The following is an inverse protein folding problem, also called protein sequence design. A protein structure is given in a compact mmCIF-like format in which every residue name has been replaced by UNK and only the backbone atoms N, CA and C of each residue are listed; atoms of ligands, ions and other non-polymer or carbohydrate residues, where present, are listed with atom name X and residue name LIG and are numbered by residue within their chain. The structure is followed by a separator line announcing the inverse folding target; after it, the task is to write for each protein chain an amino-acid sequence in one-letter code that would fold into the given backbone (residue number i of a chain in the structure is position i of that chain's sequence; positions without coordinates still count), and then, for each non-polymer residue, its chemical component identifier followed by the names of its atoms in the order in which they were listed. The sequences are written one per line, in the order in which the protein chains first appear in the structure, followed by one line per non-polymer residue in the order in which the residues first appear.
data_IF_875921293052
#
_entry.id   IF_875921293052
#
_cell.length_a   1.000
_cell.length_b   1.000
_cell.length_c   1.000
_cell.angle_alpha   90.00
_cell.angle_beta   90.00
_cell.angle_gamma   90.00
#
_symmetry.space_group_name_H-M   'P 1'
#
loop_
_entity.id
_entity.type
_entity.pdbx_description
1 polymer ?
#
# COMPACT_ATOMS: atom_id res chain seq x y z
N UNK A 1 48.61 10.84 -2.09
CA UNK A 1 47.33 11.71 -2.87
C UNK A 1 46.86 11.14 -4.71
N UNK A 2 47.72 11.00 -5.34
CA UNK A 2 47.64 10.72 -6.69
C UNK A 2 46.79 9.36 -6.83
N UNK A 3 47.30 8.06 -6.19
CA UNK A 3 46.39 6.92 -6.36
C UNK A 3 45.29 6.91 -5.89
N UNK A 4 44.25 7.88 -5.25
CA UNK A 4 43.53 7.90 -4.47
C UNK A 4 42.28 8.56 -5.57
N UNK A 5 43.10 9.89 -5.97
CA UNK A 5 42.24 10.76 -7.36
C UNK A 5 42.31 9.89 -8.63
N UNK A 6 43.02 8.73 -8.79
CA UNK A 6 42.69 7.81 -9.99
C UNK A 6 42.08 6.61 -9.93
N UNK A 7 41.69 6.22 -8.76
CA UNK A 7 40.33 5.77 -8.51
C UNK A 7 38.82 6.11 -8.71
N UNK A 8 38.74 7.63 -8.45
CA UNK A 8 37.86 8.16 -8.53
C UNK A 8 37.14 8.19 -10.09
N UNK A 9 37.93 8.05 -11.18
CA UNK A 9 37.97 8.18 -12.45
C UNK A 9 37.29 7.16 -13.04
N UNK A 10 38.11 5.85 -12.45
CA UNK A 10 37.48 4.54 -12.97
C UNK A 10 35.68 4.26 -13.18
N UNK A 11 35.10 5.00 -12.42
CA UNK A 11 33.65 4.53 -12.47
C UNK A 11 33.08 5.56 -12.48
N UNK A 12 33.87 6.86 -13.19
CA UNK A 12 33.04 8.36 -13.69
C UNK A 12 32.46 7.98 -15.31
N UNK A 13 30.95 7.90 -15.36
CA UNK A 13 30.17 8.01 -16.24
C UNK A 13 30.96 8.89 -17.33
N UNK A 14 31.17 8.46 -18.40
CA UNK A 14 31.15 9.90 -19.88
C UNK A 14 30.38 10.84 -19.53
N UNK A 15 30.92 11.92 -19.42
CA UNK A 15 29.68 13.44 -19.65
C UNK A 15 28.70 12.81 -21.17
N UNK A 16 28.88 12.51 -21.76
CA UNK A 16 27.54 12.17 -22.83
C UNK A 16 27.15 11.13 -22.16
N UNK A 17 27.37 10.29 -21.56
CA UNK A 17 26.50 8.93 -20.82
C UNK A 17 25.53 9.89 -19.47
N UNK A 18 26.01 10.45 -19.13
CA UNK A 18 25.56 11.26 -18.04
C UNK A 18 24.09 11.76 -18.21
N UNK A 19 24.51 12.99 -19.44
CA UNK A 19 23.46 13.61 -19.95
C UNK A 19 22.08 12.80 -20.76
N UNK A 20 22.55 11.46 -21.24
CA UNK A 20 21.41 10.70 -21.95
C UNK A 20 20.64 9.89 -20.52
N UNK A 21 21.36 9.69 -19.67
CA UNK A 21 20.63 8.95 -18.48
C UNK A 21 19.80 9.98 -17.58
N UNK A 22 20.62 11.34 -17.82
CA UNK A 22 19.76 12.52 -16.91
C UNK A 22 18.50 12.65 -17.89
N UNK A 23 18.34 12.77 -18.90
CA UNK A 23 17.05 12.79 -19.97
C UNK A 23 16.15 11.81 -19.95
N UNK A 24 16.71 10.43 -19.71
CA UNK A 24 15.63 9.27 -19.79
C UNK A 24 15.27 9.42 -18.04
N UNK A 25 16.39 9.92 -17.09
CA UNK A 25 15.48 9.93 -15.83
C UNK A 25 13.80 11.13 -15.49
N UNK A 26 14.96 12.15 -16.51
CA UNK A 26 13.59 13.34 -16.40
C UNK A 26 12.28 12.60 -17.22
N UNK A 27 12.52 11.94 -18.52
CA UNK A 27 10.81 11.74 -19.36
C UNK A 27 10.30 10.56 -18.13
N UNK A 28 11.12 9.59 -17.67
CA UNK A 28 10.44 9.30 -16.53
C UNK A 28 9.65 9.14 -15.94
N UNK A 29 10.02 10.23 -15.09
CA UNK A 29 10.01 11.16 -14.00
C UNK A 29 8.89 12.09 -14.81
N UNK A 30 8.18 12.96 -15.23
CA UNK A 30 7.61 13.02 -16.33
C UNK A 30 6.23 12.11 -16.78
N UNK A 31 6.40 10.90 -16.91
CA UNK A 31 5.76 9.70 -17.31
C UNK A 31 4.89 9.35 -15.79
N UNK A 32 5.65 9.76 -14.95
CA UNK A 32 4.95 8.95 -13.54
C UNK A 32 4.41 10.57 -13.17
N UNK A 33 4.54 11.67 -13.33
CA UNK A 33 3.81 12.57 -12.45
C UNK A 33 2.76 13.38 -13.28
N UNK A 34 2.70 13.28 -14.52
CA UNK A 34 1.91 13.94 -15.61
C UNK A 34 0.50 13.10 -15.48
N UNK A 35 0.43 11.96 -15.07
CA UNK A 35 -1.15 11.33 -15.02
C UNK A 35 -1.70 12.04 -13.58
N UNK A 36 -0.94 12.27 -12.23
CA UNK A 36 -1.33 12.79 -11.20
C UNK A 36 -1.77 14.46 -11.56
N UNK A 37 -1.17 15.01 -12.34
CA UNK A 37 -1.34 16.71 -12.61
C UNK A 37 -2.70 16.50 -13.54
N UNK A 38 -2.70 15.26 -14.68
CA UNK A 38 -3.97 15.49 -14.99
C UNK A 38 -5.22 14.79 -14.72
N UNK A 39 -5.16 14.14 -13.64
CA UNK A 39 -5.94 13.55 -12.57
C UNK A 39 -6.72 14.83 -11.74
N UNK A 40 -5.87 15.75 -10.97
CA UNK A 40 -6.24 17.05 -10.84
C UNK A 40 -6.53 17.47 -11.74
N UNK A 41 -6.58 17.96 -12.97
CA UNK A 41 -6.83 19.10 -13.90
C UNK A 41 -8.31 18.86 -14.28
N UNK A 42 -8.84 17.73 -14.54
CA UNK A 42 -10.33 16.92 -14.40
C UNK A 42 -11.30 16.73 -13.30
N UNK A 43 -10.41 17.45 -12.09
CA UNK A 43 -11.64 17.18 -11.64
C UNK A 43 -11.86 18.82 -11.11
N UNK A 44 -10.73 19.53 -11.53
CA UNK A 44 -11.15 20.88 -11.10
C UNK A 44 -11.97 21.23 -13.12
N UNK A 45 -12.22 20.57 -13.48
CA UNK A 45 -13.05 21.28 -15.31
C UNK A 45 -14.07 20.94 -15.24
N UNK A 46 -15.41 21.77 -16.17
CA UNK A 46 -16.40 21.53 -16.17
C UNK A 46 -17.05 20.28 -16.51
N UNK A 47 -18.05 19.76 -16.35
CA UNK A 47 -18.09 18.15 -17.38
C UNK A 47 -18.89 19.03 -18.60
N UNK A 48 -19.36 20.19 -19.00
CA UNK A 48 -19.53 20.20 -19.92
C UNK A 48 -18.68 20.68 -21.30
N UNK A 49 -17.17 21.24 -20.42
CA UNK A 49 -15.84 21.03 -21.29
C UNK A 49 -15.35 19.76 -21.71
N UNK A 50 -15.78 18.88 -20.59
CA UNK A 50 -15.17 17.23 -20.64
C UNK A 50 -15.94 17.05 -21.94
N UNK A 51 -17.09 16.95 -22.07
CA UNK A 51 -18.14 16.03 -23.06
C UNK A 51 -17.83 17.06 -24.46
N UNK A 52 -17.81 18.57 -24.18
CA UNK A 52 -17.32 18.68 -25.98
C UNK A 52 -16.44 18.61 -26.32
N UNK A 53 -15.51 18.73 -25.86
CA UNK A 53 -14.19 19.15 -25.75
C UNK A 53 -12.68 18.04 -25.52
N UNK A 54 -13.47 17.13 -25.13
CA UNK A 54 -12.85 16.15 -24.24
C UNK A 54 -11.46 16.66 -23.29
N UNK A 55 -10.65 15.24 -22.93
CA UNK A 55 -9.93 15.71 -21.58
C UNK A 55 -8.44 16.39 -22.29
N UNK A 56 -8.09 17.84 -21.45
CA UNK A 56 -7.24 18.68 -21.58
C UNK A 56 -6.57 18.79 -20.42
N UNK A 57 -5.36 19.40 -20.67
CA UNK A 57 -4.15 19.84 -19.77
C UNK A 57 -4.49 21.62 -19.31
N UNK A 58 -5.54 21.94 -20.23
CA UNK A 58 -5.70 23.47 -20.09
C UNK A 58 -7.04 23.48 -20.54
N UNK A 59 -7.72 23.58 -19.11
CA UNK A 59 -9.55 23.29 -18.82
C UNK A 59 -10.09 24.38 -19.79
N UNK A 60 -11.24 24.43 -21.00
CA UNK A 60 -11.57 25.38 -21.26
C UNK A 60 -12.49 26.25 -20.26
N UNK A 61 -13.13 25.67 -19.00
CA UNK A 61 -13.97 26.25 -18.15
C UNK A 61 -13.61 25.54 -16.77
N UNK A 62 -13.26 25.79 -15.66
CA UNK A 62 -13.55 25.89 -14.28
C UNK A 62 -14.93 25.27 -13.91
N UNK A 63 -14.60 24.57 -12.74
CA UNK A 63 -15.95 23.88 -12.12
C UNK A 63 -15.32 23.82 -10.24
N UNK A 64 -15.88 24.17 -9.79
CA UNK A 64 -15.70 23.44 -7.73
C UNK A 64 -16.96 22.56 -7.69
N UNK A 65 -18.01 22.23 -8.83
CA UNK A 65 -19.19 21.31 -8.40
C UNK A 65 -18.54 20.43 -8.13
N UNK A 66 -17.42 19.49 -8.30
CA UNK A 66 -17.26 18.05 -7.66
C UNK A 66 -16.59 17.99 -6.63
N UNK A 67 -15.69 19.05 -6.12
CA UNK A 67 -15.74 19.45 -4.73
C UNK A 67 -16.85 20.18 -3.77
N UNK A 68 -17.56 20.58 -4.25
CA UNK A 68 -18.93 21.09 -3.48
C UNK A 68 -19.32 19.28 -2.83
N UNK A 69 -19.64 18.57 -4.42
CA UNK A 69 -20.29 17.63 -3.86
C UNK A 69 -19.84 16.46 -2.83
N UNK A 70 -18.22 16.81 -3.08
CA UNK A 70 -17.70 16.19 -1.63
C UNK A 70 -17.78 16.36 -0.61
N UNK A 71 -18.17 17.90 -0.36
CA UNK A 71 -18.31 18.86 0.79
C UNK A 71 -19.69 18.49 1.26
N UNK A 72 -20.46 17.88 0.27
CA UNK A 72 -21.89 18.13 0.93
C UNK A 72 -21.92 16.66 1.38
N UNK A 73 -21.14 15.41 0.74
CA UNK A 73 -20.89 13.97 1.22
C UNK A 73 -19.73 13.94 2.52
N UNK A 74 -19.49 14.78 3.00
CA UNK A 74 -18.28 15.50 3.60
C UNK A 74 -18.63 14.38 4.87
N UNK A 75 -19.63 13.96 5.81
CA UNK A 75 -19.70 13.01 6.97
C UNK A 75 -19.25 11.41 6.25
N UNK A 76 -19.75 11.16 5.06
CA UNK A 76 -19.35 9.87 4.26
C UNK A 76 -17.86 10.04 3.83
N UNK A 77 -17.05 11.09 3.57
CA UNK A 77 -15.67 10.66 2.98
C UNK A 77 -15.00 10.77 4.46
N UNK A 78 -15.08 11.45 5.13
CA UNK A 78 -14.80 11.53 6.12
C UNK A 78 -14.60 10.25 7.13
N UNK A 79 -15.61 9.79 7.41
CA UNK A 79 -16.15 8.58 7.92
C UNK A 79 -15.11 7.27 7.03
N UNK A 80 -14.96 7.03 5.65
CA UNK A 80 -14.85 6.41 4.96
C UNK A 80 -12.71 6.66 4.92
N UNK A 81 -12.25 7.65 4.69
CA UNK A 81 -10.96 8.28 4.97
C UNK A 81 -10.59 7.29 6.55
N UNK A 82 -11.36 7.86 7.40
CA UNK A 82 -11.17 7.16 8.89
C UNK A 82 -11.38 5.85 8.96
N UNK A 83 -12.00 5.44 8.56
CA UNK A 83 -11.98 4.08 8.41
C UNK A 83 -10.36 2.95 7.84
N UNK A 84 -10.21 4.14 6.65
CA UNK A 84 -9.28 3.42 5.83
C UNK A 84 -7.60 3.65 6.53
N UNK A 85 -8.00 4.98 7.45
CA UNK A 85 -6.54 5.14 8.25
C UNK A 85 -6.75 4.26 9.34
N UNK A 86 -7.78 3.91 9.79
CA UNK A 86 -7.76 2.97 11.35
C UNK A 86 -7.14 1.55 10.76
N UNK A 87 -7.87 1.06 10.07
CA UNK A 87 -7.45 -0.30 9.11
C UNK A 87 -5.72 -0.44 8.60
N UNK A 88 -4.85 0.69 8.00
CA UNK A 88 -4.11 0.90 7.70
C UNK A 88 -2.69 0.95 8.56
N UNK A 89 -3.11 1.62 9.64
CA UNK A 89 -2.43 1.70 10.99
C UNK A 89 -2.08 0.36 11.70
N UNK A 90 -3.18 0.63 12.27
CA UNK A 90 -3.68 -0.90 13.12
C UNK A 90 -3.23 -2.45 12.45
N UNK A 91 -3.66 -2.39 10.65
CA UNK A 91 -3.69 -3.40 10.18
C UNK A 91 -1.78 -3.43 10.11
N UNK A 92 -0.91 -2.66 9.78
CA UNK A 92 0.33 -2.09 10.01
C UNK A 92 1.29 -2.29 10.85
N UNK A 93 0.15 -1.98 11.98
CA UNK A 93 1.05 -2.03 13.08
C UNK A 93 1.39 -3.82 13.71
N UNK A 94 0.24 -4.16 13.22
CA UNK A 94 0.13 -5.40 13.88
C UNK A 94 0.46 -6.46 12.83
N UNK A 95 0.55 -6.05 11.63
CA UNK A 95 1.13 -7.38 10.32
C UNK A 95 2.72 -7.25 11.05
N UNK A 96 3.28 -6.26 11.04
CA UNK A 96 4.65 -5.94 11.18
C UNK A 96 5.30 -6.81 12.43
N UNK A 97 4.44 -6.67 13.46
CA UNK A 97 4.92 -7.34 14.99
C UNK A 97 4.67 -9.05 14.61
N UNK A 98 3.59 -9.35 14.00
CA UNK A 98 3.59 -10.63 13.73
C UNK A 98 4.41 -11.38 12.79
N UNK A 99 4.65 -10.31 11.25
CA UNK A 99 5.82 -11.02 10.18
C UNK A 99 7.09 -10.72 10.80
N UNK A 100 7.22 -9.75 12.03
CA UNK A 100 8.84 -10.11 11.99
C UNK A 100 9.25 -11.12 13.06
N UNK A 101 8.08 -11.19 14.22
CA UNK A 101 8.04 -12.72 15.07
C UNK A 101 8.03 -13.47 14.17
N UNK A 102 7.43 -13.66 13.26
CA UNK A 102 7.30 -15.30 12.75
C UNK A 102 8.25 -15.59 11.78
N UNK A 103 9.09 -14.32 10.89
CA UNK A 103 10.39 -14.45 10.37
C UNK A 103 11.45 -14.84 10.88
N UNK A 104 11.92 -14.10 12.09
CA UNK A 104 12.71 -13.80 13.18
C UNK A 104 12.76 -15.48 14.06
N UNK A 105 11.42 -15.95 13.86
CA UNK A 105 11.61 -17.31 14.78
C UNK A 105 12.37 -18.85 13.86
N UNK A 106 11.44 -18.29 12.08
CA UNK A 106 11.74 -18.77 11.07
C UNK A 106 13.58 -18.96 10.59
N UNK A 107 13.83 -17.79 10.80
CA UNK A 107 15.14 -17.76 10.36
C UNK A 107 16.51 -18.58 11.48
N UNK A 108 16.22 -18.67 12.54
CA UNK A 108 17.25 -19.70 13.43
C UNK A 108 16.94 -21.40 13.44
N UNK A 109 18.33 -21.72 12.76
CA UNK A 109 18.34 -23.10 12.84
C UNK A 109 18.36 -23.82 13.72
N UNK A 110 18.70 -23.37 15.31
CA UNK A 110 18.41 -24.11 16.35
C UNK A 110 16.54 -24.47 16.69
N UNK A 111 15.59 -23.64 16.16
CA UNK A 111 14.42 -24.04 16.02
C UNK A 111 13.75 -25.31 15.78
N UNK A 112 13.46 -26.24 16.95
CA UNK A 112 13.10 -27.42 16.55
C UNK A 112 11.77 -27.66 15.53
N UNK A 113 10.78 -26.97 15.33
CA UNK A 113 9.65 -26.73 14.36
C UNK A 113 10.34 -26.27 12.98
N UNK A 114 11.26 -25.80 12.82
CA UNK A 114 11.49 -24.59 11.46
C UNK A 114 11.18 -25.14 10.01
N UNK A 115 11.24 -26.35 10.05
CA UNK A 115 10.97 -27.51 8.73
C UNK A 115 9.27 -27.28 8.78
N UNK A 116 8.27 -27.65 9.65
CA UNK A 116 7.41 -27.66 9.58
C UNK A 116 6.53 -26.23 9.60
N UNK A 117 6.42 -25.44 10.23
CA UNK A 117 5.93 -24.05 10.22
C UNK A 117 6.72 -23.33 8.84
N UNK A 118 8.05 -23.41 8.78
CA UNK A 118 8.38 -23.25 7.14
C UNK A 118 7.43 -23.82 5.55
N UNK A 119 6.88 -24.96 6.20
CA UNK A 119 5.82 -25.33 5.04
C UNK A 119 4.77 -24.22 4.85
N UNK A 120 3.87 -24.52 6.15
CA UNK A 120 2.94 -23.87 6.73
C UNK A 120 2.94 -22.53 6.27
N UNK A 121 4.12 -21.53 6.40
CA UNK A 121 4.40 -20.65 5.68
C UNK A 121 4.48 -20.37 3.87
N UNK A 122 4.79 -21.48 3.39
CA UNK A 122 5.23 -21.69 2.18
C UNK A 122 4.24 -22.24 1.65
N UNK A 123 3.18 -23.13 1.94
CA UNK A 123 2.11 -23.52 1.32
C UNK A 123 0.75 -22.66 0.49
N UNK A 124 0.56 -21.25 1.43
CA UNK A 124 -0.61 -20.81 1.03
C UNK A 124 0.74 -19.61 0.45
N UNK A 125 1.68 -19.06 -0.06
CA UNK A 125 2.40 -18.69 -0.67
C UNK A 125 2.12 -19.21 -2.48
N UNK A 126 1.90 -20.57 -2.56
CA UNK A 126 1.74 -21.29 -4.14
C UNK A 126 0.44 -21.45 -4.20
N UNK A 127 -0.58 -21.97 -2.82
CA UNK A 127 -1.60 -22.64 -3.45
C UNK A 127 -2.99 -21.93 -2.71
N UNK A 128 -3.82 -21.31 -2.97
CA UNK A 128 -5.07 -20.13 -2.07
C UNK A 128 -5.88 -20.80 -2.42
N UNK A 129 -6.76 -20.96 -1.22
CA UNK A 129 -8.07 -21.57 -0.96
C UNK A 129 -9.06 -20.86 -1.77
N UNK A 130 -8.95 -19.88 -2.49
CA UNK A 130 -9.58 -19.22 -3.58
C UNK A 130 -10.73 -17.64 -2.62
N UNK A 131 -11.51 -17.10 -3.78
CA UNK A 131 -12.40 -16.33 -2.72
C UNK A 131 -13.58 -16.62 -2.11
N UNK A 132 -14.37 -18.08 -2.55
CA UNK A 132 -15.30 -18.84 -1.92
C UNK A 132 -14.87 -19.21 -0.58
N UNK A 133 -13.81 -19.96 -0.45
CA UNK A 133 -13.36 -20.56 0.72
C UNK A 133 -12.59 -19.63 1.93
N UNK A 134 -12.22 -18.28 1.35
CA UNK A 134 -11.61 -17.32 2.19
C UNK A 134 -13.30 -17.19 2.86
N UNK A 135 -13.73 -16.57 2.04
CA UNK A 135 -15.72 -16.11 2.56
C UNK A 135 -16.17 -16.42 3.46
N UNK A 136 -16.24 -18.33 3.26
CA UNK A 136 -17.01 -19.12 4.33
C UNK A 136 -16.03 -19.33 5.51
N UNK A 137 -14.37 -19.03 5.42
CA UNK A 137 -13.57 -19.06 6.30
C UNK A 137 -13.86 -17.47 7.52
N UNK A 138 -13.65 -16.44 6.49
CA UNK A 138 -14.00 -15.23 7.46
C UNK A 138 -15.60 -14.50 7.59
N UNK A 139 -16.32 -14.91 7.10
CA UNK A 139 -17.62 -14.39 7.26
C UNK A 139 -18.72 -15.73 8.18
N UNK A 140 -18.26 -17.18 7.74
CA UNK A 140 -19.53 -17.66 8.12
C UNK A 140 -18.95 -18.67 9.43
N UNK A 141 -17.59 -19.03 9.48
CA UNK A 141 -17.01 -19.65 10.43
C UNK A 141 -16.60 -18.75 11.55
N UNK A 142 -15.61 -17.90 11.07
CA UNK A 142 -15.23 -17.05 12.18
C UNK A 142 -16.23 -15.66 12.29
N UNK A 143 -17.06 -16.02 11.71
CA UNK A 143 -18.67 -14.37 12.49
C UNK A 143 -17.82 -13.37 11.61
N UNK A 144 -16.86 -12.77 10.97
CA UNK A 144 -16.09 -11.61 10.77
C UNK A 144 -16.94 -10.38 9.78
N UNK A 145 -18.34 -10.81 9.61
CA UNK A 145 -18.98 -10.36 8.60
C UNK A 145 -19.00 -9.06 9.13
N UNK A 146 -19.70 -7.87 8.59
CA UNK A 146 -19.86 -6.35 9.30
C UNK A 146 -18.88 -5.92 10.45
N UNK A 147 -17.37 -6.85 10.36
CA UNK A 147 -16.75 -6.00 10.99
C UNK A 147 -15.22 -5.46 10.87
N UNK A 148 -15.01 -5.06 11.84
CA UNK A 148 -13.46 -3.89 11.10
C UNK A 148 -11.85 -5.16 11.04
N UNK A 149 -12.28 -6.32 12.45
CA UNK A 149 -11.68 -7.28 11.97
C UNK A 149 -11.67 -7.83 10.88
N UNK A 150 -12.63 -8.07 9.61
CA UNK A 150 -12.55 -8.66 8.09
C UNK A 150 -12.25 -7.88 7.35
N UNK A 151 -11.51 -6.21 7.86
CA UNK A 151 -10.67 -6.01 7.02
C UNK A 151 -9.06 -5.84 7.38
N UNK A 152 -8.33 -6.31 8.44
CA UNK A 152 -7.75 -6.36 9.12
C UNK A 152 -6.89 -7.73 8.79
N UNK A 153 -7.75 -8.76 9.27
CA UNK A 153 -7.33 -10.12 9.67
C UNK A 153 -7.07 -10.78 8.17
N UNK A 154 -7.68 -10.93 7.51
CA UNK A 154 -7.12 -11.67 6.21
C UNK A 154 -5.94 -11.18 5.05
N UNK A 155 -5.74 -9.57 5.59
CA UNK A 155 -4.24 -9.14 4.98
C UNK A 155 -3.21 -9.15 6.38
N UNK A 156 -3.23 -9.47 7.36
CA UNK A 156 -2.55 -9.00 8.47
C UNK A 156 -1.03 -9.54 7.96
N UNK A 157 -1.42 -11.15 7.54
CA UNK A 157 0.44 -11.57 7.27
C UNK A 157 0.63 -12.24 5.94
N UNK A 158 1.16 -12.04 5.19
CA UNK A 158 1.49 -12.25 3.93
C UNK A 158 3.04 -13.27 4.02
N UNK A 159 2.80 -14.36 3.43
CA UNK A 159 3.62 -15.71 3.15
C UNK A 159 4.91 -14.51 2.80
N UNK A 160 4.79 -14.57 1.73
CA UNK A 160 6.23 -13.03 1.03
C UNK A 160 6.88 -12.11 2.14
N UNK A 161 5.83 -11.54 2.41
CA UNK A 161 6.77 -10.96 3.62
C UNK A 161 7.03 -11.31 4.57
N UNK A 162 6.65 -12.91 5.02
CA UNK A 162 7.21 -13.91 6.06
C UNK A 162 9.08 -14.20 5.57
N UNK A 163 8.89 -14.17 4.18
CA UNK A 163 9.75 -15.01 3.44
C UNK A 163 11.26 -13.98 3.36
N UNK A 164 10.88 -12.52 3.55
CA UNK A 164 11.63 -11.47 3.18
C UNK A 164 12.23 -11.25 4.94
N UNK A 165 11.22 -11.15 5.20
CA UNK A 165 11.88 -10.75 7.30
C UNK A 165 12.94 -12.56 7.68
N UNK A 166 12.83 -13.44 7.34
CA UNK A 166 13.25 -14.41 7.49
C UNK A 166 14.44 -14.52 7.01
N UNK A 167 14.52 -13.95 5.52
CA UNK A 167 16.09 -14.21 4.59
C UNK A 167 17.02 -12.65 5.65
N UNK A 168 16.28 -11.51 5.58
CA UNK A 168 16.72 -10.70 5.96
C UNK A 168 17.32 -10.76 7.66
N UNK A 169 16.83 -11.52 8.61
CA UNK A 169 17.34 -11.64 10.05
C UNK A 169 18.39 -13.21 9.81
N UNK A 170 17.98 -14.10 8.90
CA UNK A 170 19.28 -14.90 8.54
C UNK A 170 20.53 -14.50 7.88
N UNK A 171 20.48 -13.46 7.17
CA UNK A 171 21.51 -12.85 6.18
C UNK A 171 22.47 -11.44 7.57
N UNK A 172 21.35 -11.35 8.30
CA UNK A 172 21.94 -9.73 8.43
C UNK A 172 22.00 -9.68 10.39
N UNK A 173 21.62 -10.68 10.82
CA UNK A 173 21.72 -11.70 12.09
C UNK A 173 22.59 -12.37 12.70
N UNK A 174 24.01 -12.43 13.01
CA UNK A 174 24.80 -13.45 12.73
C UNK A 174 24.32 -14.65 14.36
N UNK A 175 24.38 -15.98 14.31
CA UNK A 175 24.20 -16.55 15.10
C UNK A 175 24.93 -16.28 16.26
N UNK A 176 26.20 -15.53 16.26
CA UNK A 176 27.32 -15.52 17.08
C UNK A 176 26.55 -14.57 18.21
N UNK A 177 25.85 -13.62 18.25
CA UNK A 177 25.42 -12.52 18.77
C UNK A 177 24.65 -13.04 19.57
N UNK A 178 23.49 -13.89 19.10
CA UNK A 178 22.36 -14.98 19.67
C UNK A 178 22.96 -15.58 20.52
N UNK A 179 24.20 -16.54 20.84
CA UNK A 179 24.68 -17.10 21.33
C UNK A 179 25.38 -16.55 22.37
N UNK A 180 26.12 -15.56 21.96
CA UNK A 180 26.78 -14.65 23.20
C UNK A 180 25.85 -13.85 24.17
N UNK A 181 24.50 -13.45 23.52
CA UNK A 181 23.62 -13.09 24.48
C UNK A 181 22.81 -14.12 25.35
N UNK A 182 23.00 -15.54 25.34
CA UNK A 182 22.50 -16.97 25.35
C UNK A 182 23.32 -16.64 27.07
N UNK A 183 24.67 -16.55 26.73
CA UNK A 183 25.52 -17.42 27.65
C UNK A 183 25.49 -16.18 28.71
N UNK A 184 25.23 -15.05 28.24
CA UNK A 184 24.98 -14.08 29.14
C UNK A 184 23.71 -14.18 29.98
N UNK A 185 22.93 -14.91 29.52
CA UNK A 185 21.57 -14.98 30.19
C UNK A 185 20.79 -14.44 29.93
N UNK A 186 20.62 -14.01 28.82
CA UNK A 186 19.38 -13.12 28.27
C UNK A 186 18.44 -14.02 27.87
N UNK A 187 17.12 -13.80 28.20
CA UNK A 187 15.93 -13.67 27.71
C UNK A 187 15.60 -13.89 26.17
N UNK A 188 14.90 -15.65 25.50
CA UNK A 188 14.64 -14.80 24.30
C UNK A 188 14.02 -13.49 23.63
N UNK A 189 13.00 -13.18 24.15
CA UNK A 189 12.05 -11.58 24.17
C UNK A 189 13.21 -10.57 24.09
N UNK A 190 14.02 -10.68 25.15
CA UNK A 190 15.39 -10.04 25.55
C UNK A 190 16.12 -9.93 24.30
N UNK A 191 16.64 -10.88 24.09
CA UNK A 191 17.17 -10.69 22.71
C UNK A 191 16.64 -10.04 21.57
N UNK A 192 15.46 -10.97 21.35
CA UNK A 192 14.67 -10.00 20.44
C UNK A 192 14.36 -8.92 20.26
N UNK A 193 13.86 -7.70 21.65
CA UNK A 193 13.80 -6.78 22.03
C UNK A 193 15.10 -5.89 21.39
N UNK A 194 16.04 -6.44 22.33
CA UNK A 194 17.08 -5.49 22.98
C UNK A 194 18.38 -5.14 21.80
N UNK A 195 18.40 -6.73 21.15
CA UNK A 195 19.43 -6.54 20.23
C UNK A 195 18.89 -6.71 18.34
N UNK A 196 17.60 -8.02 18.42
CA UNK A 196 17.54 -8.14 16.99
C UNK A 196 16.52 -6.68 16.08
N UNK A 197 15.41 -6.47 16.86
CA UNK A 197 14.30 -5.04 16.99
C UNK A 197 15.44 -3.92 16.08
N UNK A 198 16.91 -3.24 17.13
CA UNK A 198 17.74 -1.88 16.58
C UNK A 198 18.21 -2.76 15.31
N UNK A 199 18.47 -3.81 15.06
CA UNK A 199 19.16 -4.08 13.90
C UNK A 199 18.72 -3.58 12.37
N UNK A 200 16.92 -4.33 13.22
CA UNK A 200 15.85 -4.70 12.21
C UNK A 200 15.36 -3.50 11.39
N UNK A 201 16.01 -2.16 12.01
CA UNK A 201 15.06 -1.27 11.33
C UNK A 201 14.65 -1.41 9.68
N UNK A 202 15.82 -1.51 9.14
CA UNK A 202 15.68 -1.84 7.31
C UNK A 202 14.09 -2.55 7.13
N UNK A 203 13.95 -3.49 7.41
CA UNK A 203 13.00 -4.53 7.16
C UNK A 203 11.84 -4.12 8.16
N UNK A 204 11.50 -3.78 8.81
CA UNK A 204 10.51 -3.16 9.71
C UNK A 204 9.79 -2.29 9.19
N UNK A 205 10.99 -0.84 7.86
CA UNK A 205 10.44 -0.29 7.17
C UNK A 205 10.08 -0.88 5.80
N UNK A 206 10.34 -1.55 5.14
CA UNK A 206 10.26 -2.35 4.01
C UNK A 206 8.63 -3.31 4.36
N UNK A 207 8.64 -3.62 5.47
CA UNK A 207 7.45 -4.80 5.66
C UNK A 207 5.96 -3.94 5.46
N UNK A 208 6.37 -2.63 6.74
CA UNK A 208 5.67 -1.48 7.51
C UNK A 208 5.01 -0.93 6.01
N UNK A 209 5.80 -0.64 5.11
CA UNK A 209 5.50 0.14 4.09
C UNK A 209 4.49 -0.71 2.84
N UNK A 210 4.85 -2.04 3.10
CA UNK A 210 4.50 -2.90 1.70
C UNK A 210 2.91 -3.39 2.15
N UNK A 211 2.94 -3.34 3.66
CA UNK A 211 1.57 -3.48 4.50
C UNK A 211 0.85 -2.22 4.40
N UNK A 212 1.05 -0.89 4.71
CA UNK A 212 0.73 0.34 4.23
C UNK A 212 0.04 0.37 3.15
N UNK A 213 0.59 0.16 1.95
CA UNK A 213 0.38 0.08 0.55
C UNK A 213 -1.03 -0.98 0.75
N UNK A 214 -0.46 -2.10 1.15
CA UNK A 214 -1.82 -3.12 0.79
C UNK A 214 -3.11 -2.84 1.66
N UNK A 215 -2.96 -2.22 2.45
CA UNK A 215 -4.42 -1.97 3.41
C UNK A 215 -4.76 -0.63 3.11
N UNK A 216 -4.18 0.43 2.38
CA UNK A 216 -4.61 1.71 1.93
C UNK A 216 -5.14 1.64 1.08
N UNK A 217 -4.98 0.49 -0.12
CA UNK A 217 -5.34 0.59 -1.35
C UNK A 217 -6.18 -0.78 -1.68
N UNK A 218 -6.65 -1.46 -0.54
CA UNK A 218 -7.86 -2.73 -0.10
C UNK A 218 -9.62 -1.82 -0.12
N UNK A 219 -10.01 -2.20 -1.23
CA UNK A 219 -11.05 -2.41 -1.89
C UNK A 219 -11.74 -3.31 -1.87
N UNK A 220 -11.37 -4.37 -1.50
CA UNK A 220 -11.63 -6.14 -2.03
C UNK A 220 -12.54 -6.62 -0.50
N UNK A 221 -11.39 -6.66 0.61
CA UNK A 221 -12.21 -6.89 1.94
C UNK A 221 -13.18 -6.20 2.11
N UNK A 222 -13.33 -4.97 1.57
CA UNK A 222 -14.49 -4.30 2.19
C UNK A 222 -15.64 -4.52 0.66
N UNK A 223 -15.61 -5.00 -0.57
CA UNK A 223 -16.57 -5.73 -1.22
C UNK A 223 -17.23 -6.71 -0.60
N UNK A 224 -16.11 -7.78 0.13
CA UNK A 224 -16.98 -8.90 -0.03
C UNK A 224 -17.48 -9.24 1.60
N UNK A 225 -16.71 -8.24 2.62
CA UNK A 225 -17.61 -8.68 3.85
C UNK A 225 -18.13 -7.42 4.41
N UNK A 226 -18.20 -6.12 3.96
CA UNK A 226 -18.90 -4.85 4.55
C UNK A 226 -19.91 -4.69 4.12
N UNK A 227 -21.19 -4.76 4.29
CA UNK A 227 -22.55 -4.29 4.23
C UNK A 227 -22.66 -3.22 5.02
N UNK A 228 -22.53 -2.82 6.28
CA UNK A 228 -22.85 -1.45 6.77
C UNK A 228 -21.72 -0.09 6.13
N UNK A 229 -22.52 0.67 5.24
CA UNK A 229 -22.13 2.05 4.95
C UNK A 229 -20.71 2.48 5.80
N UNK A 230 -20.81 2.03 7.46
CA UNK A 230 -19.78 3.20 8.06
C UNK A 230 -18.70 2.47 8.47
N UNK A 231 -18.44 1.41 7.72
CA UNK A 231 -17.42 0.86 7.78
C UNK A 231 -16.60 0.78 6.62
N UNK A 232 -17.12 1.23 5.48
CA UNK A 232 -16.88 1.26 4.13
C UNK A 232 -15.41 1.82 4.15
N UNK A 233 -13.87 1.56 3.52
CA UNK A 233 -12.85 1.77 3.39
C UNK A 233 -13.27 3.27 2.10
N UNK A 234 -12.29 4.19 1.98
CA UNK A 234 -12.22 5.07 1.40
C UNK A 234 -12.34 4.35 -0.08
N UNK A 235 -11.25 3.42 -0.81
CA UNK A 235 -11.13 2.76 -1.44
C UNK A 235 -12.30 1.84 -2.28
N UNK A 236 -12.75 1.32 -1.54
CA UNK A 236 -14.37 0.48 -1.55
C UNK A 236 -15.72 1.53 -1.82
N UNK A 237 -15.34 3.09 -1.22
CA UNK A 237 -16.05 3.86 -1.48
C UNK A 237 -16.09 4.32 -2.91
N UNK A 238 -14.88 4.67 -3.57
CA UNK A 238 -14.50 4.82 -4.62
C UNK A 238 -15.13 3.78 -5.93
N UNK A 239 -14.80 2.49 -5.73
CA UNK A 239 -15.26 1.42 -6.47
C UNK A 239 -16.98 1.64 -6.31
N UNK A 240 -17.06 1.23 -5.37
CA UNK A 240 -18.94 1.35 -5.46
C UNK A 240 -19.43 2.10 -6.32
N UNK A 241 -18.80 4.07 -6.09
CA UNK A 241 -19.20 5.18 -6.85
C UNK A 241 -19.15 4.55 -8.28
N UNK A 242 -17.89 3.91 -8.91
CA UNK A 242 -17.89 3.64 -10.31
C UNK A 242 -18.72 2.39 -10.43
N UNK A 243 -18.89 1.75 -10.00
CA UNK A 243 -19.90 0.85 -10.22
C UNK A 243 -21.54 0.72 -10.41
N UNK A 244 -21.88 1.73 -9.53
CA UNK A 244 -22.98 2.52 -9.62
C UNK A 244 -23.68 3.52 -11.01
N UNK A 245 -21.90 4.11 -10.82
CA UNK A 245 -22.17 5.02 -12.33
C UNK A 245 -22.46 3.89 -13.77
N UNK A 246 -21.36 2.77 -13.76
CA UNK A 246 -21.40 1.84 -14.73
C UNK A 246 -22.99 0.94 -14.81
N UNK A 247 -23.53 0.64 -13.76
CA UNK A 247 -25.23 0.19 -14.04
C UNK A 247 -25.99 0.93 -14.24
N UNK A 248 -25.94 2.33 -13.74
CA UNK A 248 -27.23 3.16 -14.26
C UNK A 248 -26.72 3.55 -16.01
N UNK A 249 -25.35 3.56 -16.48
CA UNK A 249 -25.31 3.93 -17.91
C UNK A 249 -25.64 2.69 -19.11
N UNK A 250 -25.54 1.61 -18.45
CA UNK A 250 -25.94 0.39 -18.51
C UNK A 250 -27.40 -0.41 -18.59
N UNK A 251 -28.16 1.01 -17.71
CA UNK A 251 -29.67 0.23 -17.39
C UNK A 251 -30.33 1.32 -17.48
N UNK A 252 -30.48 2.29 -18.63
CA UNK A 252 -31.10 3.54 -18.69
C UNK A 252 -32.94 3.52 -18.15
N UNK A 253 -33.04 2.36 -18.27
CA UNK A 253 -34.45 2.04 -17.80
C UNK A 253 -35.09 1.98 -16.19
N UNK A 254 -34.22 2.14 -15.49
CA UNK A 254 -34.25 2.00 -14.18
C UNK A 254 -35.02 3.87 -13.62
N UNK A 255 -36.09 4.07 -13.40
CA UNK A 255 -36.63 4.35 -12.87
C UNK A 255 -36.55 6.32 -12.69
N UNK A 256 -37.92 7.14 -12.81
CA UNK A 256 -37.82 8.59 -12.66
C UNK A 256 -37.29 9.39 -12.18
N UNK A 257 -36.74 8.96 -10.77
CA UNK A 257 -36.37 9.34 -9.60
C UNK A 257 -35.23 9.50 -9.29
N UNK A 258 -34.30 7.93 -10.14
CA UNK A 258 -32.82 8.12 -10.67
C UNK A 258 -32.17 8.78 -11.65
N UNK A 259 -32.91 9.20 -12.66
CA UNK A 259 -32.61 10.12 -13.94
C UNK A 259 -32.26 11.67 -13.13
N UNK A 260 -32.85 12.00 -12.20
CA UNK A 260 -32.40 13.51 -11.80
C UNK A 260 -31.28 13.53 -10.74
N UNK A 261 -31.47 12.51 -10.06
CA UNK A 261 -29.52 12.33 -8.95
C UNK A 261 -28.74 11.43 -10.47
N UNK A 262 -28.95 11.24 -11.28
CA UNK A 262 -28.30 10.75 -12.34
C UNK A 262 -27.46 12.53 -12.79
N UNK A 263 -28.63 13.23 -13.34
CA UNK A 263 -27.69 13.99 -13.92
C UNK A 263 -27.64 15.32 -13.13
N UNK A 264 -27.66 15.03 -11.57
CA UNK A 264 -27.23 15.94 -10.55
C UNK A 264 -25.68 15.54 -10.04
N UNK A 265 -25.04 14.28 -10.48
CA UNK A 265 -23.67 13.84 -10.18
C UNK A 265 -22.98 14.01 -11.46
N UNK A 266 -21.54 15.14 -11.19
CA UNK A 266 -20.27 14.96 -11.88
C UNK A 266 -19.89 13.68 -11.52
N UNK A 267 -20.24 12.91 -12.79
CA UNK A 267 -19.40 11.56 -12.55
C UNK A 267 -17.93 11.62 -12.79
N UNK A 268 -17.52 12.04 -13.75
CA UNK A 268 -16.16 12.30 -14.22
C UNK A 268 -14.96 12.94 -13.50
N UNK A 269 -15.75 14.41 -12.69
CA UNK A 269 -15.36 15.29 -12.36
C UNK A 269 -15.18 15.13 -10.58
N UNK A 270 -16.48 14.45 -10.00
CA UNK A 270 -16.29 13.81 -8.76
C UNK A 270 -15.24 12.47 -8.40
N UNK A 271 -15.37 11.38 -9.60
CA UNK A 271 -14.30 10.39 -9.14
C UNK A 271 -12.91 10.87 -9.40
N UNK A 272 -12.64 11.78 -10.37
CA UNK A 272 -11.05 12.47 -10.47
C UNK A 272 -10.81 13.52 -8.72
N UNK A 273 -11.55 13.65 -8.49
CA UNK A 273 -12.27 14.54 -7.05
C UNK A 273 -11.44 13.77 -5.96
N UNK A 274 -12.11 12.47 -5.89
CA UNK A 274 -11.91 11.18 -4.73
C UNK A 274 -10.94 10.60 -5.32
N UNK A 275 -10.33 10.32 -6.49
CA UNK A 275 -9.10 9.78 -6.65
C UNK A 275 -8.11 10.94 -6.03
N UNK A 276 -7.88 12.36 -5.82
CA UNK A 276 -7.26 13.29 -5.38
C UNK A 276 -7.10 13.00 -3.90
N UNK A 277 -8.46 12.95 -3.78
CA UNK A 277 -8.58 12.68 -2.29
C UNK A 277 -7.83 11.56 -2.00
N UNK A 278 -7.64 10.42 -2.30
CA UNK A 278 -7.02 9.13 -2.22
C UNK A 278 -5.38 9.08 -2.09
N UNK A 279 -4.71 9.85 -3.33
CA UNK A 279 -3.56 10.14 -3.56
C UNK A 279 -2.61 10.69 -2.47
N UNK A 280 -3.88 12.08 -2.21
CA UNK A 280 -2.99 12.97 -1.25
C UNK A 280 -2.18 12.37 0.12
N UNK A 281 -2.46 11.56 0.99
CA UNK A 281 -2.58 11.02 2.07
C UNK A 281 -1.56 10.19 2.01
N UNK A 282 -0.69 8.98 0.61
CA UNK A 282 -0.48 8.65 0.17
C UNK A 282 1.29 9.57 0.04
N UNK A 283 0.85 9.91 -0.67
CA UNK A 283 2.09 11.28 -1.32
C UNK A 283 2.67 12.32 -0.13
N UNK A 284 2.36 12.84 0.96
CA UNK A 284 2.39 13.30 1.97
C UNK A 284 3.50 12.38 2.80
N UNK A 285 2.70 10.96 2.92
CA UNK A 285 3.68 10.09 3.68
C UNK A 285 4.54 9.39 3.23
N UNK A 286 4.92 9.54 1.52
CA UNK A 286 6.29 9.03 0.98
C UNK A 286 7.49 9.39 1.37
N UNK A 287 7.89 11.16 1.50
CA UNK A 287 9.06 11.26 2.14
C UNK A 287 9.56 10.94 3.04
N UNK A 288 8.52 10.19 4.67
CA UNK A 288 9.10 9.20 5.72
C UNK A 288 9.50 8.07 5.24
N UNK A 289 8.96 7.69 4.47
CA UNK A 289 9.54 5.97 3.83
C UNK A 289 10.79 6.31 2.97
N UNK A 290 10.92 7.36 2.36
CA UNK A 290 12.02 7.24 1.29
C UNK A 290 13.44 7.74 2.29
N UNK A 291 13.81 7.83 2.67
CA UNK A 291 14.76 7.96 3.89
C UNK A 291 15.52 6.24 4.28
N UNK A 292 14.56 5.51 4.47
CA UNK A 292 14.15 4.21 5.12
C UNK A 292 14.92 3.17 3.78
N UNK A 293 14.20 3.27 2.44
CA UNK A 293 14.48 2.63 1.29
C UNK A 293 16.03 3.10 0.91
N UNK A 294 16.48 4.51 0.67
CA UNK A 294 18.02 4.82 0.62
C UNK A 294 18.95 3.62 1.83
N UNK A 295 18.91 3.64 2.53
CA UNK A 295 19.16 2.92 3.34
C UNK A 295 19.22 1.23 2.74
N UNK A 296 17.78 1.01 3.04
CA UNK A 296 17.89 -0.65 2.97
C UNK A 296 18.36 -1.29 1.55
N UNK A 297 18.11 -0.33 0.44
CA UNK A 297 18.71 -1.18 -1.05
C UNK A 297 20.57 -1.42 -1.17
N UNK A 298 21.08 0.46 -0.61
CA UNK A 298 22.14 0.35 -0.70
C UNK A 298 23.00 -1.08 0.03
N UNK A 299 22.62 -1.27 1.35
CA UNK A 299 23.00 -2.52 2.18
C UNK A 299 23.20 -3.57 1.22
N UNK A 300 22.11 -3.80 0.18
CA UNK A 300 21.80 -4.93 0.00
C UNK A 300 22.51 -5.01 -1.70
N UNK A 301 23.19 -4.10 -2.11
CA UNK A 301 23.92 -3.85 -3.53
C UNK A 301 25.16 -3.46 -2.99
N UNK A 302 26.06 -3.09 -1.73
CA UNK A 302 27.07 -3.44 -1.42
C UNK A 302 27.34 -4.33 -1.20
N UNK A 303 27.41 -5.57 -1.70
CA UNK A 303 28.05 -7.22 -1.79
C UNK A 303 28.90 -6.97 -2.90
N UNK A 304 29.29 -6.36 -3.68
CA UNK A 304 30.26 -6.18 -4.60
C UNK A 304 31.67 -5.50 -4.13
#
# INVERSE_FOLDING_TARGET
MNKIKKKKELNQIKKPTNILFNLVFIIISLICIIPFVFVFIISISSEASIAQNGYQFIPTELSTSAYEFLWNEKEVIVNAFGISALVTIAGTLLGVILTTALGYVLSRPQYKLKGFFTWVVFIPMIFNGGMVASYVVNANILNLKNTIWALILPLLVSSFNVVICKTFFKTTVPDSIIESAKIDGASQLNIFGKIVIPISKPVFATIGLFLTFAFWNDWFQSSLYITNSRLTSLQALLNNIQKNIEYLANNPSAGLSIQQYVNSMPTEGVRMAIAVVIVLPIACAYPFFQKYFVTGLTIGAVKG
#
